data_IF_063678626503
#
_entry.id   IF_063678626503
#
_cell.length_a   1.000
_cell.length_b   1.000
_cell.length_c   1.000
_cell.angle_alpha   90.00
_cell.angle_beta   90.00
_cell.angle_gamma   90.00
#
_symmetry.space_group_name_H-M   'P 1'
#
loop_
_entity.id
_entity.type
_entity.pdbx_description
1 polymer ?
#
# COMPACT_ATOMS: atom_id res chain seq x y z
N UNK A 1 -33.03 -42.14 31.69
CA UNK A 1 -33.67 -41.54 30.69
C UNK A 1 -32.59 -39.95 29.88
N UNK A 2 -31.05 -40.16 29.73
CA UNK A 2 -30.15 -39.64 29.90
C UNK A 2 -29.64 -39.61 28.71
N UNK A 3 -29.36 -40.96 28.02
CA UNK A 3 -28.41 -41.78 26.67
C UNK A 3 -28.47 -40.94 25.42
N UNK A 4 -30.08 -40.77 24.84
CA UNK A 4 -30.33 -39.95 24.02
C UNK A 4 -29.36 -38.62 23.94
N UNK A 5 -29.50 -37.98 24.92
CA UNK A 5 -29.10 -36.37 25.00
C UNK A 5 -27.91 -36.39 24.79
N UNK A 6 -26.99 -37.27 25.66
CA UNK A 6 -25.37 -37.12 26.18
C UNK A 6 -24.95 -37.51 24.61
N UNK A 7 -25.68 -38.70 23.80
CA UNK A 7 -25.11 -39.10 22.09
C UNK A 7 -25.26 -38.07 21.29
N UNK A 8 -26.28 -37.38 21.33
CA UNK A 8 -26.16 -36.26 20.56
C UNK A 8 -25.28 -34.83 20.79
N UNK A 9 -24.80 -34.61 22.22
CA UNK A 9 -24.16 -33.50 22.50
C UNK A 9 -22.74 -34.27 22.25
N UNK A 10 -22.47 -35.14 22.14
CA UNK A 10 -21.25 -35.82 21.41
C UNK A 10 -21.20 -35.83 19.58
N UNK A 11 -22.40 -35.86 19.30
CA UNK A 11 -22.14 -35.58 17.79
C UNK A 11 -21.86 -34.57 17.31
N UNK A 12 -22.40 -33.57 17.64
CA UNK A 12 -22.32 -32.07 18.04
C UNK A 12 -20.78 -31.47 18.07
N UNK A 13 -20.17 -32.27 19.11
CA UNK A 13 -19.14 -31.77 19.44
C UNK A 13 -17.62 -32.35 18.41
N UNK A 14 -18.34 -33.70 17.26
CA UNK A 14 -17.57 -34.13 16.40
C UNK A 14 -17.94 -33.16 14.86
N UNK A 15 -19.09 -32.63 15.10
CA UNK A 15 -19.11 -31.84 14.20
C UNK A 15 -19.00 -30.54 14.09
N UNK A 16 -18.73 -30.28 14.77
CA UNK A 16 -17.62 -28.46 15.71
C UNK A 16 -16.43 -29.30 15.35
N UNK A 17 -16.09 -30.34 15.36
CA UNK A 17 -14.27 -30.46 14.54
C UNK A 17 -13.73 -30.77 16.22
N UNK A 18 -14.56 -31.00 17.62
CA UNK A 18 -13.56 -30.85 18.54
C UNK A 18 -13.31 -32.29 18.76
N UNK A 19 -12.45 -32.34 19.41
CA UNK A 19 -11.62 -33.49 20.53
C UNK A 19 -12.45 -34.13 21.34
N UNK A 20 -12.80 -35.40 21.63
CA UNK A 20 -13.67 -35.95 22.19
C UNK A 20 -12.76 -36.50 23.89
N UNK A 21 -13.59 -36.53 24.96
CA UNK A 21 -12.83 -37.13 25.97
C UNK A 21 -12.86 -38.75 25.41
N UNK A 22 -12.10 -39.26 26.59
CA UNK A 22 -12.26 -41.09 26.53
C UNK A 22 -13.71 -41.61 26.39
N UNK A 23 -14.33 -40.72 27.57
CA UNK A 23 -15.46 -41.38 28.09
C UNK A 23 -16.80 -41.11 26.71
N UNK A 24 -16.34 -39.77 26.49
CA UNK A 24 -17.29 -39.91 24.98
C UNK A 24 -17.15 -40.34 24.02
N UNK A 25 -15.80 -41.14 23.53
CA UNK A 25 -15.24 -41.51 22.05
C UNK A 25 -15.49 -43.47 22.55
N UNK A 26 -16.03 -43.75 23.84
CA UNK A 26 -15.84 -44.69 24.53
C UNK A 26 -17.74 -45.26 24.34
N UNK A 27 -18.48 -44.28 24.36
CA UNK A 27 -20.01 -44.16 23.76
C UNK A 27 -20.09 -44.38 22.70
N UNK A 28 -19.78 -43.25 21.88
CA UNK A 28 -19.43 -43.69 20.10
C UNK A 28 -19.29 -44.53 19.89
N UNK A 29 -18.11 -45.31 20.19
CA UNK A 29 -18.11 -46.64 19.66
C UNK A 29 -18.91 -47.48 20.10
N UNK A 30 -19.11 -47.52 21.37
CA UNK A 30 -20.48 -48.86 21.70
C UNK A 30 -21.56 -48.75 20.98
N UNK A 31 -22.54 -47.50 20.82
CA UNK A 31 -23.64 -46.82 19.67
C UNK A 31 -23.28 -47.36 18.31
N UNK A 32 -22.04 -47.08 17.78
CA UNK A 32 -21.60 -47.13 16.42
C UNK A 32 -21.50 -48.74 16.30
N UNK A 33 -20.88 -49.72 17.47
CA UNK A 33 -21.22 -50.75 17.17
C UNK A 33 -22.34 -51.54 17.06
N UNK A 34 -23.81 -50.85 17.90
CA UNK A 34 -24.65 -51.28 18.04
C UNK A 34 -26.28 -51.09 16.42
N UNK A 35 -25.49 -49.63 15.87
CA UNK A 35 -26.56 -48.99 14.80
C UNK A 35 -26.07 -49.91 13.35
N UNK A 36 -27.01 -49.54 12.55
CA UNK A 36 -26.68 -51.13 11.59
C UNK A 36 -26.42 -49.73 10.19
N UNK A 37 -26.38 -48.61 10.06
CA UNK A 37 -26.67 -47.38 9.43
C UNK A 37 -24.60 -47.06 9.48
N UNK A 38 -24.59 -45.94 8.22
CA UNK A 38 -23.26 -45.43 8.13
C UNK A 38 -23.23 -44.16 8.93
N UNK A 39 -24.11 -43.39 9.61
CA UNK A 39 -24.27 -42.08 9.93
C UNK A 39 -23.22 -42.21 11.64
N UNK A 40 -23.20 -43.37 12.64
CA UNK A 40 -23.04 -43.12 13.81
C UNK A 40 -21.43 -43.84 13.71
N UNK A 41 -21.23 -44.85 12.47
CA UNK A 41 -20.10 -45.07 12.01
C UNK A 41 -18.82 -44.22 11.24
N UNK A 42 -19.62 -43.02 10.68
CA UNK A 42 -18.78 -41.96 10.76
C UNK A 42 -18.95 -41.14 11.51
N UNK A 43 -20.00 -41.04 12.12
CA UNK A 43 -19.27 -39.82 13.23
C UNK A 43 -17.86 -40.18 14.31
N UNK A 44 -17.82 -41.27 14.36
CA UNK A 44 -16.27 -41.98 14.69
C UNK A 44 -15.83 -41.63 14.06
N UNK A 45 -15.57 -42.74 12.94
CA UNK A 45 -14.91 -41.89 12.24
C UNK A 45 -14.30 -40.81 12.16
N UNK A 46 -15.11 -39.88 12.27
CA UNK A 46 -15.08 -38.15 12.34
C UNK A 46 -14.31 -37.90 13.49
N UNK A 47 -14.49 -38.34 14.37
CA UNK A 47 -13.82 -37.93 15.66
C UNK A 47 -12.63 -38.47 15.86
N UNK A 48 -12.23 -39.92 15.50
CA UNK A 48 -10.63 -40.05 15.29
C UNK A 48 -10.08 -39.28 14.12
N UNK A 49 -10.66 -38.81 13.13
CA UNK A 49 -9.80 -38.02 12.47
C UNK A 49 -9.71 -36.47 13.15
N UNK A 50 -10.43 -36.09 14.08
CA UNK A 50 -10.43 -34.60 14.86
C UNK A 50 -9.25 -34.50 15.47
N UNK A 51 -8.89 -36.29 16.73
CA UNK A 51 -8.20 -36.77 17.19
C UNK A 51 -6.66 -37.08 16.36
N UNK A 52 -6.76 -37.05 15.18
CA UNK A 52 -5.85 -37.08 14.56
C UNK A 52 -4.87 -38.78 14.74
N UNK A 53 -6.12 -38.94 14.59
CA UNK A 53 -6.15 -40.59 14.45
C UNK A 53 -6.45 -41.26 13.26
N UNK A 54 -5.99 -40.87 12.13
CA UNK A 54 -6.47 -40.92 10.58
C UNK A 54 -6.19 -42.63 10.72
N UNK A 55 -5.16 -43.29 11.28
CA UNK A 55 -4.89 -44.61 11.03
C UNK A 55 -5.83 -45.24 11.76
N UNK A 56 -6.34 -45.04 12.43
CA UNK A 56 -7.44 -46.04 13.19
C UNK A 56 -9.04 -45.82 12.44
N UNK A 57 -9.01 -44.84 12.14
CA UNK A 57 -10.12 -44.03 10.85
C UNK A 57 -10.22 -44.63 9.33
N UNK A 58 -9.00 -44.87 9.19
CA UNK A 58 -8.56 -45.72 7.75
C UNK A 58 -9.51 -46.90 7.67
N UNK A 59 -9.47 -48.19 8.03
CA UNK A 59 -9.99 -48.97 7.77
C UNK A 59 -11.75 -48.94 8.18
N UNK A 60 -11.56 -48.30 9.13
CA UNK A 60 -13.60 -48.04 9.17
C UNK A 60 -14.08 -47.11 8.59
N UNK A 61 -13.73 -46.30 7.64
CA UNK A 61 -13.92 -45.69 6.33
C UNK A 61 -13.80 -46.46 4.97
N UNK A 62 -13.26 -47.35 5.07
CA UNK A 62 -12.92 -48.22 3.86
C UNK A 62 -14.10 -49.68 4.33
N UNK A 63 -14.26 -49.93 5.57
CA UNK A 63 -15.33 -50.85 5.67
C UNK A 63 -16.77 -49.98 4.88
N UNK A 64 -17.10 -48.86 5.50
CA UNK A 64 -18.04 -48.00 5.49
C UNK A 64 -18.00 -48.01 3.95
N UNK A 65 -16.74 -47.56 3.04
CA UNK A 65 -17.16 -47.70 1.41
C UNK A 65 -17.74 -48.20 1.21
N UNK A 66 -17.30 -49.98 1.21
CA UNK A 66 -17.50 -50.69 0.82
C UNK A 66 -19.41 -51.40 0.97
N UNK A 67 -19.95 -51.18 2.37
CA UNK A 67 -21.03 -51.37 2.87
C UNK A 67 -22.27 -50.37 2.24
N UNK A 68 -21.61 -49.11 1.75
CA UNK A 68 -22.21 -48.04 1.57
C UNK A 68 -21.91 -47.24 0.53
N UNK A 69 -21.46 -47.85 -0.65
CA UNK A 69 -20.32 -47.35 -1.85
C UNK A 69 -21.00 -46.26 -2.55
N UNK A 70 -22.59 -44.91 -2.26
CA UNK A 70 -22.97 -44.01 -2.87
C UNK A 70 -22.82 -43.11 -1.62
N UNK A 71 -22.63 -43.77 -0.40
CA UNK A 71 -23.06 -42.66 0.48
C UNK A 71 -21.55 -41.43 0.60
N UNK A 72 -21.91 -39.58 0.02
CA UNK A 72 -21.48 -39.03 -0.26
C UNK A 72 -20.47 -38.99 1.14
N UNK A 73 -20.93 -38.44 2.58
CA UNK A 73 -20.72 -38.14 3.55
C UNK A 73 -19.32 -39.07 4.00
N UNK A 74 -19.62 -40.47 3.79
CA UNK A 74 -18.14 -41.83 3.69
C UNK A 74 -17.36 -41.79 2.88
N UNK A 75 -17.97 -41.12 1.98
CA UNK A 75 -16.65 -41.10 0.37
C UNK A 75 -15.68 -39.91 0.91
N UNK A 76 -16.36 -38.66 1.28
CA UNK A 76 -15.86 -37.69 1.78
C UNK A 76 -15.08 -37.97 3.81
N UNK A 77 -15.04 -38.47 4.20
CA UNK A 77 -14.63 -38.90 5.24
C UNK A 77 -13.47 -39.80 5.14
N UNK A 78 -13.61 -40.54 3.78
CA UNK A 78 -12.19 -40.87 3.45
C UNK A 78 -11.30 -40.36 2.73
N UNK A 79 -11.57 -39.45 2.03
CA UNK A 79 -11.26 -38.43 1.41
C UNK A 79 -10.16 -37.80 2.53
N UNK A 80 -10.49 -37.50 3.51
CA UNK A 80 -10.23 -36.53 4.66
C UNK A 80 -9.05 -37.18 5.17
N UNK A 81 -9.27 -38.79 5.87
CA UNK A 81 -8.43 -39.21 5.93
C UNK A 81 -7.14 -39.74 5.23
N UNK A 82 -7.30 -39.56 4.41
CA UNK A 82 -6.38 -39.95 3.18
C UNK A 82 -5.78 -38.95 2.93
N UNK A 83 -5.88 -37.56 3.24
CA UNK A 83 -5.70 -36.47 3.23
C UNK A 83 -4.30 -36.21 4.46
N UNK A 84 -5.30 -36.64 5.65
CA UNK A 84 -4.18 -36.30 7.21
C UNK A 84 -3.04 -37.74 6.98
N UNK A 85 -3.35 -38.61 5.81
CA UNK A 85 -2.39 -39.36 6.23
C UNK A 85 -0.98 -39.21 4.69
N UNK A 86 -1.13 -38.05 3.87
CA UNK A 86 -0.43 -37.74 3.25
C UNK A 86 -0.70 -38.40 1.82
N UNK A 87 -1.79 -38.94 1.88
CA UNK A 87 -2.12 -40.19 0.94
C UNK A 87 -2.82 -39.12 -0.35
N UNK A 88 -2.23 -37.82 -0.74
CA UNK A 88 -2.40 -37.29 -1.84
C UNK A 88 -2.97 -38.06 -3.19
N UNK A 89 -2.50 -38.92 -3.48
CA UNK A 89 -3.23 -39.36 -5.03
C UNK A 89 -3.83 -40.31 -4.72
N UNK A 90 -4.58 -40.77 -3.65
CA UNK A 90 -5.51 -41.51 -3.28
C UNK A 90 -6.90 -40.86 -3.15
N UNK A 91 -6.30 -39.60 -2.55
CA UNK A 91 -7.55 -38.72 -2.50
C UNK A 91 -8.45 -37.98 -3.50
N UNK A 92 -7.30 -37.51 -4.23
CA UNK A 92 -7.34 -36.79 -5.34
C UNK A 92 -8.54 -37.52 -6.60
N UNK A 93 -7.52 -39.30 -6.46
CA UNK A 93 -8.35 -40.06 -7.71
C UNK A 93 -9.73 -40.25 -6.94
N UNK A 94 -10.24 -40.39 -5.29
CA UNK A 94 -11.85 -40.72 -4.60
C UNK A 94 -12.38 -39.42 -5.21
N UNK A 95 -11.70 -37.89 -4.77
CA UNK A 95 -12.79 -36.31 -4.99
C UNK A 95 -12.70 -36.43 -6.74
N UNK A 96 -12.17 -36.86 -6.95
CA UNK A 96 -12.24 -36.62 -8.99
C UNK A 96 -13.60 -37.76 -9.29
N UNK A 97 -14.07 -38.84 -8.80
CA UNK A 97 -14.64 -39.26 -8.61
C UNK A 97 -15.94 -39.06 -8.12
N UNK A 98 -15.92 -38.08 -6.67
CA UNK A 98 -17.07 -37.86 -6.49
C UNK A 98 -17.57 -36.50 -7.42
N UNK A 99 -16.81 -35.44 -7.39
CA UNK A 99 -16.61 -34.30 -8.03
C UNK A 99 -18.01 -34.57 -9.37
N UNK A 100 -17.47 -35.66 -10.10
CA UNK A 100 -18.08 -36.41 -11.52
C UNK A 100 -19.84 -36.03 -11.10
N UNK A 101 -19.49 -37.35 -10.04
CA UNK A 101 -21.22 -37.37 -9.38
C UNK A 101 -22.02 -35.95 -8.59
N UNK A 102 -20.89 -35.53 -8.27
CA UNK A 102 -22.00 -33.96 -7.50
C UNK A 102 -20.91 -32.82 -7.93
N UNK A 103 -20.90 -32.32 -8.81
CA UNK A 103 -19.94 -31.27 -9.38
C UNK A 103 -20.01 -29.48 -8.45
N UNK A 104 -21.00 -29.59 -7.41
CA UNK A 104 -21.09 -28.15 -7.03
C UNK A 104 -21.54 -28.63 -5.82
N UNK A 105 -21.24 -30.02 -5.03
CA UNK A 105 -21.48 -29.74 -3.60
C UNK A 105 -20.44 -28.90 -2.46
N UNK A 106 -20.55 -28.23 -2.09
CA UNK A 106 -19.98 -27.38 -0.90
C UNK A 106 -18.83 -28.07 -0.20
N UNK A 107 -19.09 -29.70 -0.09
CA UNK A 107 -18.43 -30.07 1.17
C UNK A 107 -17.04 -30.88 0.29
N UNK A 108 -17.68 -30.95 -1.05
CA UNK A 108 -16.59 -31.95 -2.00
C UNK A 108 -15.83 -30.90 -2.52
N UNK A 109 -16.18 -29.71 -2.69
CA UNK A 109 -15.42 -27.89 -3.11
C UNK A 109 -14.14 -28.01 -1.60
N UNK A 110 -14.42 -28.21 -0.48
CA UNK A 110 -13.89 -27.88 0.58
C UNK A 110 -12.89 -28.99 0.74
N UNK A 111 -13.24 -30.20 0.57
CA UNK A 111 -12.16 -31.20 0.72
C UNK A 111 -11.07 -31.04 -0.29
N UNK A 112 -11.35 -30.72 -1.67
CA UNK A 112 -10.76 -30.35 -2.57
C UNK A 112 -9.85 -29.00 -2.64
N UNK A 113 -9.89 -28.00 -1.77
CA UNK A 113 -9.22 -27.14 -1.54
C UNK A 113 -8.47 -27.54 -0.76
N UNK A 114 -8.70 -28.10 0.20
CA UNK A 114 -7.64 -28.82 1.39
C UNK A 114 -6.44 -29.61 0.70
N UNK A 115 -6.86 -30.58 -0.25
CA UNK A 115 -5.79 -31.39 -1.21
C UNK A 115 -5.25 -30.27 -1.88
N UNK A 116 -5.89 -28.87 -2.46
CA UNK A 116 -4.45 -27.99 -3.22
C UNK A 116 -3.86 -27.36 -2.41
N UNK A 117 -4.04 -27.32 -1.05
CA UNK A 117 -3.26 -26.39 -0.18
C UNK A 117 -2.17 -27.65 0.40
N UNK A 118 -2.47 -28.54 0.49
CA UNK A 118 -1.72 -29.82 0.62
C UNK A 118 -0.66 -29.95 0.01
N UNK A 119 -1.02 -29.92 -1.66
CA UNK A 119 -0.11 -30.19 -2.64
C UNK A 119 0.44 -28.93 -2.89
N UNK A 120 0.96 -27.45 -2.16
CA UNK A 120 1.14 -26.32 -2.79
C UNK A 120 0.28 -25.48 -4.16
N UNK A 121 -0.64 -25.95 -4.01
CA UNK A 121 -1.60 -25.97 -5.66
C UNK A 121 -2.24 -24.42 -4.98
N UNK A 122 -1.85 -23.70 -4.47
CA UNK A 122 -2.66 -22.91 -3.88
C UNK A 122 -3.62 -21.89 -4.66
N UNK A 123 -3.60 -22.05 -6.25
CA UNK A 123 -4.16 -21.73 -7.14
C UNK A 123 -5.92 -21.65 -7.19
N UNK A 124 -5.44 -23.75 -7.25
CA UNK A 124 -6.68 -24.53 -7.59
C UNK A 124 -7.25 -24.74 -6.20
N UNK A 125 -6.39 -24.32 -4.96
CA UNK A 125 -7.60 -24.46 -3.85
C UNK A 125 -7.94 -23.32 -3.77
N UNK A 126 -7.82 -21.98 -3.82
CA UNK A 126 -8.28 -20.80 -4.36
C UNK A 126 -10.05 -20.61 -4.55
N UNK A 127 -9.82 -21.39 -6.33
CA UNK A 127 -11.35 -21.67 -6.89
C UNK A 127 -12.03 -22.57 -6.75
N UNK A 128 -11.67 -23.55 -5.46
CA UNK A 128 -12.24 -24.01 -5.12
C UNK A 128 -12.79 -23.73 -4.12
N UNK A 129 -12.44 -22.54 -3.08
CA UNK A 129 -13.09 -22.00 -1.66
C UNK A 129 -13.88 -21.32 -2.83
N UNK A 130 -13.85 -20.16 -3.48
CA UNK A 130 -14.48 -19.37 -3.81
C UNK A 130 -15.66 -19.70 -4.42
N UNK A 131 -15.61 -20.94 -5.19
CA UNK A 131 -17.09 -21.69 -5.69
C UNK A 131 -17.41 -22.47 -4.22
N UNK A 132 -16.98 -22.89 -3.25
CA UNK A 132 -17.78 -23.12 -2.07
C UNK A 132 -18.49 -22.18 -1.48
N UNK A 133 -17.78 -20.90 -0.95
CA UNK A 133 -18.02 -19.60 -0.77
C UNK A 133 -19.67 -19.10 -1.55
N UNK A 134 -19.54 -18.99 -3.01
CA UNK A 134 -20.58 -18.94 -3.93
C UNK A 134 -21.97 -19.84 -3.57
N UNK A 135 -21.53 -20.95 -2.99
CA UNK A 135 -22.81 -21.72 -2.87
C UNK A 135 -23.36 -21.25 -0.96
N UNK A 136 -22.66 -21.34 -0.29
CA UNK A 136 -22.76 -21.17 1.34
C UNK A 136 -21.47 -20.24 1.67
N UNK A 137 -22.39 -18.37 1.55
CA UNK A 137 -21.66 -17.30 1.89
C UNK A 137 -20.61 -17.58 3.48
N UNK A 138 -22.01 -18.44 4.35
CA UNK A 138 -21.94 -18.64 5.81
C UNK A 138 -20.56 -19.85 6.03
N UNK A 139 -20.77 -20.69 5.45
CA UNK A 139 -19.56 -21.72 5.59
C UNK A 139 -18.40 -21.47 6.62
N UNK A 140 -18.41 -21.96 7.73
CA UNK A 140 -17.06 -21.84 8.41
C UNK A 140 -16.04 -21.80 7.91
N UNK A 141 -16.13 -23.32 7.78
CA UNK A 141 -14.70 -24.29 7.11
C UNK A 141 -14.16 -23.41 6.10
N UNK A 142 -14.90 -22.94 4.88
CA UNK A 142 -14.59 -22.50 3.78
C UNK A 142 -14.01 -21.42 4.03
N UNK A 143 -14.50 -20.49 5.01
CA UNK A 143 -14.20 -18.95 5.19
C UNK A 143 -12.88 -19.29 5.92
N UNK A 144 -12.26 -20.18 7.09
CA UNK A 144 -11.57 -20.36 7.46
C UNK A 144 -10.23 -21.07 6.54
N UNK A 145 -10.73 -21.55 5.32
CA UNK A 145 -9.75 -22.25 4.11
C UNK A 145 -9.15 -21.05 3.61
N UNK A 146 -9.88 -20.06 3.56
CA UNK A 146 -9.54 -19.06 2.51
C UNK A 146 -8.76 -17.86 3.50
N UNK A 147 -8.98 -17.37 4.86
CA UNK A 147 -8.11 -17.15 5.43
C UNK A 147 -6.83 -17.58 5.59
N UNK A 148 -6.53 -18.99 5.63
CA UNK A 148 -5.50 -19.43 5.55
C UNK A 148 -4.69 -19.44 4.32
N UNK A 149 -5.50 -19.12 2.89
CA UNK A 149 -4.85 -19.30 1.51
C UNK A 149 -4.56 -17.49 1.67
N UNK A 150 -5.28 -16.41 1.71
CA UNK A 150 -4.64 -15.75 1.75
C UNK A 150 -3.55 -15.24 2.92
N UNK A 151 -3.58 -16.10 4.42
CA UNK A 151 -2.54 -15.74 4.79
C UNK A 151 -0.81 -16.48 3.80
N UNK A 152 -1.06 -17.27 3.21
CA UNK A 152 0.03 -18.25 2.02
C UNK A 152 0.81 -16.87 1.45
N UNK A 153 -0.49 -16.34 0.90
CA UNK A 153 -0.28 -14.76 -0.07
C UNK A 153 0.30 -13.71 0.58
N UNK A 154 0.52 -14.13 1.81
CA UNK A 154 1.19 -12.62 2.92
C UNK A 154 2.47 -12.88 2.50
N UNK A 155 2.80 -11.40 2.23
CA UNK A 155 4.94 -11.40 2.15
C UNK A 155 5.22 -11.81 3.42
N UNK A 156 6.31 -12.73 3.93
CA UNK A 156 6.46 -13.07 4.81
C UNK A 156 6.84 -12.12 5.89
N UNK A 157 6.59 -12.06 7.39
CA UNK A 157 6.24 -11.14 8.21
C UNK A 157 7.36 -10.52 7.91
N UNK A 158 7.65 -8.70 8.01
CA UNK A 158 8.53 -8.28 8.28
C UNK A 158 9.31 -8.43 9.34
N UNK A 159 10.95 -9.10 9.60
CA UNK A 159 11.54 -9.52 10.64
C UNK A 159 11.38 -8.14 11.56
N UNK A 160 11.07 -8.34 12.82
CA UNK A 160 11.08 -7.42 13.93
C UNK A 160 11.91 -6.54 13.49
N UNK A 161 12.07 -5.53 12.75
CA UNK A 161 13.15 -4.82 12.79
C UNK A 161 13.47 -3.78 13.83
N UNK A 162 14.31 -4.21 14.57
CA UNK A 162 14.91 -3.14 15.93
C UNK A 162 14.46 -1.92 15.53
N UNK A 163 13.28 -1.44 15.88
CA UNK A 163 12.93 -0.08 15.69
C UNK A 163 13.56 0.96 16.33
N UNK A 164 14.43 1.71 15.41
CA UNK A 164 15.63 2.39 15.36
C UNK A 164 14.88 3.56 16.01
N UNK A 165 15.00 4.34 16.61
CA UNK A 165 14.27 5.55 17.54
C UNK A 165 14.84 6.44 16.43
N UNK A 166 14.10 7.97 16.73
CA UNK A 166 14.64 8.81 15.59
C UNK A 166 15.78 9.58 16.82
N UNK A 167 16.00 9.17 18.49
CA UNK A 167 17.09 9.74 18.75
C UNK A 167 18.53 8.85 18.53
N UNK A 168 18.11 7.44 18.64
CA UNK A 168 19.44 6.76 17.96
C UNK A 168 19.82 7.13 17.16
N UNK A 169 18.66 7.30 15.49
CA UNK A 169 19.36 8.30 14.25
C UNK A 169 20.14 9.16 14.45
N UNK A 170 19.65 9.76 15.02
CA UNK A 170 19.93 11.19 15.23
C UNK A 170 21.37 10.76 16.14
N UNK A 171 21.90 10.32 16.76
CA UNK A 171 23.18 9.98 17.43
C UNK A 171 24.24 9.40 16.51
N UNK A 172 23.87 8.35 16.07
CA UNK A 172 24.33 7.43 14.73
C UNK A 172 24.76 8.56 13.49
N UNK A 173 23.77 9.34 13.39
CA UNK A 173 24.38 10.45 11.90
C UNK A 173 25.45 11.48 12.51
N UNK A 174 25.00 11.89 13.89
CA UNK A 174 26.03 13.03 14.19
C UNK A 174 27.63 12.56 14.72
N UNK A 175 27.36 10.62 15.40
CA UNK A 175 28.97 10.03 15.44
C UNK A 175 29.66 9.83 14.10
N UNK A 176 28.74 9.59 12.95
CA UNK A 176 29.09 9.43 11.63
C UNK A 176 29.66 10.63 10.71
N UNK A 177 29.17 11.72 11.22
CA UNK A 177 29.55 13.14 10.66
C UNK A 177 30.87 13.84 11.23
N UNK A 178 30.84 13.41 13.27
CA UNK A 178 32.34 13.15 13.39
C UNK A 178 33.29 12.91 13.22
N UNK A 179 33.26 10.96 12.67
CA UNK A 179 34.25 10.22 12.35
C UNK A 179 34.72 11.19 10.52
N UNK A 180 33.94 11.33 9.75
CA UNK A 180 34.19 12.02 8.77
C UNK A 180 34.77 13.50 8.54
N UNK A 181 34.86 13.80 9.67
CA UNK A 181 35.29 15.65 9.94
C UNK A 181 34.69 16.11 9.16
N UNK A 182 33.69 16.20 9.41
CA UNK A 182 32.52 17.57 8.43
C UNK A 182 32.23 17.94 9.64
N UNK A 183 32.06 19.44 9.11
CA UNK A 183 31.87 20.34 10.63
C UNK A 183 30.15 20.62 10.75
N UNK A 184 29.46 20.33 12.09
CA UNK A 184 28.43 20.84 11.91
C UNK A 184 27.77 21.40 13.36
N UNK A 185 26.63 21.84 13.20
CA UNK A 185 25.84 22.59 14.77
C UNK A 185 24.66 21.58 14.52
N UNK A 186 24.02 20.93 15.32
CA UNK A 186 22.49 21.18 15.41
C UNK A 186 21.84 22.19 16.19
N UNK A 187 20.62 22.83 15.27
CA UNK A 187 19.96 24.01 15.77
C UNK A 187 18.35 23.80 15.84
N UNK A 188 17.83 23.16 16.63
CA UNK A 188 16.31 22.55 17.10
C UNK A 188 16.75 20.86 16.33
N UNK A 189 15.16 20.99 15.68
CA UNK A 189 15.10 19.44 14.48
C UNK A 189 16.02 19.46 13.19
N UNK A 190 17.12 20.63 13.20
CA UNK A 190 17.73 20.49 11.78
C UNK A 190 19.45 20.34 12.52
N UNK A 191 20.45 20.21 11.17
CA UNK A 191 21.34 19.91 11.62
C UNK A 191 21.89 20.93 10.13
N UNK A 192 22.83 21.51 10.90
CA UNK A 192 23.63 22.53 10.08
C UNK A 192 24.92 22.20 9.46
N UNK A 193 25.10 21.90 8.82
CA UNK A 193 26.19 20.83 7.79
C UNK A 193 27.35 21.64 6.80
N UNK A 194 28.76 21.69 6.99
CA UNK A 194 29.33 22.68 6.43
C UNK A 194 29.71 21.44 5.62
N UNK A 195 29.85 22.13 3.89
CA UNK A 195 29.73 21.58 2.51
C UNK A 195 31.54 21.69 2.38
N UNK A 196 31.46 20.53 1.55
CA UNK A 196 33.09 20.61 0.63
C UNK A 196 33.21 22.00 -0.16
N UNK A 197 32.01 22.61 -0.40
CA UNK A 197 31.67 23.58 -1.84
C UNK A 197 31.87 25.07 -0.56
N UNK A 198 31.96 25.00 0.59
CA UNK A 198 32.01 26.26 1.64
C UNK A 198 31.12 26.94 1.82
N UNK A 199 29.52 26.09 1.48
CA UNK A 199 28.97 26.36 2.11
C UNK A 199 27.99 25.88 3.43
N UNK A 200 27.24 26.67 3.60
CA UNK A 200 26.04 25.65 5.05
C UNK A 200 24.59 25.21 4.39
N UNK A 201 24.99 23.81 4.48
CA UNK A 201 23.05 23.36 4.57
C UNK A 201 23.10 22.99 5.61
N UNK A 202 21.78 23.41 5.35
CA UNK A 202 20.15 22.65 6.48
C UNK A 202 19.83 21.29 6.40
N UNK A 203 19.74 20.13 7.00
CA UNK A 203 19.06 18.90 6.75
C UNK A 203 18.11 18.98 7.90
N UNK A 204 16.79 18.76 7.82
CA UNK A 204 16.21 18.37 8.94
C UNK A 204 16.03 16.61 9.28
N UNK A 205 16.68 16.81 10.25
CA UNK A 205 16.84 15.51 10.68
C UNK A 205 15.57 14.40 10.67
N UNK A 206 14.54 14.55 11.06
CA UNK A 206 13.44 14.02 10.87
C UNK A 206 12.89 13.36 9.28
N UNK A 207 13.35 14.44 8.27
CA UNK A 207 12.77 13.87 6.60
C UNK A 207 14.32 12.85 6.57
N UNK A 208 15.08 13.26 7.09
CA UNK A 208 16.26 12.54 6.95
C UNK A 208 16.02 10.35 7.87
N UNK A 209 15.32 11.04 8.97
CA UNK A 209 14.97 9.52 9.92
C UNK A 209 13.71 8.72 8.85
N UNK A 210 12.71 10.01 8.49
CA UNK A 210 11.71 9.24 7.58
C UNK A 210 12.47 8.27 6.52
N UNK A 211 13.29 9.24 5.55
CA UNK A 211 14.00 8.71 4.28
C UNK A 211 14.57 7.22 5.17
N UNK A 212 15.40 7.10 6.33
CA UNK A 212 15.55 5.82 6.61
C UNK A 212 14.64 4.71 6.81
N UNK A 213 13.37 5.41 7.45
CA UNK A 213 12.05 4.37 7.83
C UNK A 213 11.82 3.61 6.39
N UNK A 214 12.03 4.45 5.48
CA UNK A 214 11.43 3.87 4.04
C UNK A 214 12.01 2.93 3.11
N UNK A 215 13.59 3.26 3.53
CA UNK A 215 14.63 2.36 3.36
C UNK A 215 15.68 2.03 3.96
N UNK A 216 16.13 1.09 4.87
CA UNK A 216 16.72 1.69 6.15
C UNK A 216 18.00 0.51 5.55
N UNK A 217 18.21 0.34 3.95
CA UNK A 217 19.19 -0.71 3.58
C UNK A 217 19.06 -1.84 4.57
N UNK A 218 20.14 -2.91 4.07
CA UNK A 218 20.61 -4.39 4.61
C UNK A 218 21.64 -3.94 5.12
N UNK A 219 22.47 -3.04 5.48
CA UNK A 219 24.18 -2.64 6.15
C UNK A 219 23.16 -2.16 7.79
N UNK A 220 22.38 -1.88 8.38
CA UNK A 220 22.05 -1.17 9.10
C UNK A 220 22.60 -0.04 9.42
N UNK A 221 22.13 0.56 10.95
CA UNK A 221 21.76 1.91 10.78
C UNK A 221 23.25 2.69 11.31
N UNK A 222 24.49 2.00 11.34
CA UNK A 222 25.80 2.24 11.38
C UNK A 222 25.94 3.08 9.75
N UNK A 223 26.17 1.40 8.95
CA UNK A 223 26.45 2.25 7.69
C UNK A 223 25.83 3.02 6.96
N UNK A 224 24.44 3.12 7.25
CA UNK A 224 23.57 3.92 6.37
C UNK A 224 24.08 5.57 6.59
N UNK A 225 24.03 5.57 8.04
CA UNK A 225 24.68 6.74 8.48
C UNK A 225 26.02 7.68 8.55
N UNK A 226 27.23 6.34 8.62
CA UNK A 226 28.18 6.96 7.77
C UNK A 226 28.34 6.94 5.93
N UNK A 227 27.60 6.05 4.87
CA UNK A 227 27.34 6.43 3.69
C UNK A 227 26.85 7.88 3.67
N UNK A 228 25.37 8.41 4.79
CA UNK A 228 25.34 10.05 4.66
C UNK A 228 25.97 10.68 4.99
N UNK A 229 26.77 10.53 5.86
CA UNK A 229 27.66 11.40 6.37
C UNK A 229 28.88 11.67 5.35
N UNK A 230 28.98 10.59 4.84
CA UNK A 230 30.09 10.90 3.39
C UNK A 230 29.08 11.70 2.29
N UNK A 231 28.27 11.58 1.96
CA UNK A 231 27.42 12.69 0.92
C UNK A 231 27.38 14.09 1.25
N UNK A 232 26.84 14.05 2.66
CA UNK A 232 26.72 15.60 3.13
C UNK A 232 28.22 15.97 3.64
N UNK A 233 29.37 15.67 3.41
CA UNK A 233 30.44 15.99 3.89
C UNK A 233 31.10 16.39 1.79
N UNK A 234 30.81 15.60 1.07
CA UNK A 234 31.81 15.19 -0.64
C UNK A 234 30.88 15.50 -1.61
N UNK A 235 30.00 16.64 -0.89
CA UNK A 235 29.30 17.62 -1.96
C UNK A 235 30.42 18.37 -3.26
N UNK A 236 31.05 17.69 -3.82
CA UNK A 236 31.68 18.01 -4.82
C UNK A 236 31.64 17.88 -6.06
N UNK A 237 30.65 19.04 -6.68
CA UNK A 237 30.73 19.20 -8.36
C UNK A 237 29.94 17.94 -8.97
N UNK A 238 28.82 17.72 -9.10
CA UNK A 238 27.91 17.18 -10.42
C UNK A 238 27.43 18.46 -11.40
N UNK A 239 27.86 19.04 -11.16
CA UNK A 239 27.24 20.65 -12.30
C UNK A 239 28.42 20.69 -12.85
N UNK A 240 29.12 20.63 -13.80
CA UNK A 240 30.46 20.55 -14.18
C UNK A 240 30.02 19.60 -15.81
N UNK A 241 29.02 19.01 -16.02
CA UNK A 241 28.61 18.36 -16.98
C UNK A 241 27.65 18.70 -17.99
N UNK A 242 27.80 19.37 -18.76
CA UNK A 242 26.97 20.32 -19.75
C UNK A 242 26.32 21.26 -19.56
N UNK A 243 26.42 23.16 -19.78
CA UNK A 243 24.98 23.73 -19.61
C UNK A 243 23.56 23.39 -20.39
N UNK A 244 23.74 22.64 -21.35
CA UNK A 244 22.27 21.47 -22.26
C UNK A 244 21.56 20.99 -21.20
N UNK A 245 22.31 19.40 -20.24
CA UNK A 245 21.92 18.99 -19.43
C UNK A 245 20.84 19.59 -18.01
N UNK A 246 21.55 20.72 -17.88
CA UNK A 246 21.31 21.31 -17.24
C UNK A 246 20.10 22.02 -17.22
N UNK A 247 19.68 22.85 -18.42
CA UNK A 247 18.65 24.00 -19.10
C UNK A 247 17.90 23.01 -19.52
N UNK A 248 17.84 21.75 -19.88
CA UNK A 248 16.87 20.54 -19.91
C UNK A 248 15.64 19.76 -18.57
N UNK A 249 16.49 20.29 -17.55
CA UNK A 249 16.26 19.69 -16.52
C UNK A 249 15.24 20.63 -15.22
N UNK A 250 15.76 21.77 -15.95
CA UNK A 250 14.86 23.16 -15.40
C UNK A 250 13.16 22.95 -14.97
N UNK A 251 12.70 23.06 -14.26
CA UNK A 251 11.18 23.30 -13.80
C UNK A 251 10.72 24.38 -12.90
N UNK A 252 9.74 24.94 -13.15
CA UNK A 252 9.69 26.18 -11.87
C UNK A 252 8.56 25.38 -10.95
N UNK A 253 8.23 26.19 -9.59
CA UNK A 253 7.71 25.54 -9.05
C UNK A 253 7.34 26.81 -7.91
N UNK A 254 6.46 27.09 -7.51
CA UNK A 254 5.71 28.25 -6.54
C UNK A 254 5.45 27.80 -5.02
N UNK A 255 6.29 29.13 -4.41
CA UNK A 255 6.10 29.16 -3.05
C UNK A 255 5.39 30.34 -2.39
N UNK A 256 5.49 30.32 -0.98
CA UNK A 256 5.13 30.94 -0.55
C UNK A 256 6.13 32.23 -0.50
N UNK A 257 5.88 33.68 -0.10
CA UNK A 257 6.61 34.65 -0.21
C UNK A 257 7.73 34.31 0.85
N UNK A 258 7.36 33.87 2.33
CA UNK A 258 8.26 33.64 3.25
C UNK A 258 9.58 32.41 3.12
N UNK A 259 9.42 31.96 1.96
CA UNK A 259 10.13 30.32 1.77
C UNK A 259 11.23 31.06 1.61
N UNK A 260 12.02 32.03 0.97
CA UNK A 260 12.53 32.94 0.54
C UNK A 260 13.71 32.94 1.59
N UNK A 261 13.16 33.07 2.47
CA UNK A 261 14.19 33.09 3.91
C UNK A 261 14.46 31.46 4.29
N UNK A 262 13.80 30.66 3.71
CA UNK A 262 14.44 29.50 3.97
C UNK A 262 15.29 28.30 3.03
N UNK A 263 15.76 29.24 1.85
CA UNK A 263 15.94 28.81 0.62
C UNK A 263 17.16 30.19 0.12
N UNK A 264 17.86 30.38 1.30
CA UNK A 264 19.07 31.24 1.16
C UNK A 264 20.12 30.95 -0.30
N UNK A 265 20.04 31.58 -1.09
CA UNK A 265 20.74 31.31 -2.26
C UNK A 265 20.28 30.96 -3.46
N UNK A 266 19.10 29.78 -3.28
CA UNK A 266 18.45 29.46 -4.31
C UNK A 266 17.68 30.58 -5.64
N UNK A 267 17.57 30.49 -7.00
CA UNK A 267 17.39 31.23 -7.60
C UNK A 267 15.92 31.54 -7.37
N UNK A 268 15.71 32.83 -7.44
CA UNK A 268 14.02 32.40 -7.67
C UNK A 268 13.20 34.13 -7.99
N UNK A 269 12.32 34.28 -8.17
CA UNK A 269 11.67 35.80 -8.57
C UNK A 269 10.23 35.85 -7.98
N UNK A 270 9.67 37.01 -8.13
CA UNK A 270 8.49 37.64 -7.83
C UNK A 270 7.24 36.81 -9.12
N UNK A 271 6.16 36.01 -8.25
CA UNK A 271 5.45 35.55 -8.92
C UNK A 271 3.90 35.98 -8.71
N UNK A 272 2.68 35.68 -9.28
CA UNK A 272 1.28 36.44 -9.19
C UNK A 272 1.27 35.78 -7.67
N UNK A 273 -0.16 36.73 -6.98
CA UNK A 273 -0.39 36.06 -5.71
C UNK A 273 -0.30 35.78 -4.57
N UNK A 274 1.18 37.10 -4.23
CA UNK A 274 1.95 36.94 -3.86
C UNK A 274 3.35 35.96 -3.05
N UNK A 275 2.92 34.92 -4.26
CA UNK A 275 3.59 33.63 -4.28
C UNK A 275 5.81 33.80 -5.08
N UNK A 276 6.53 33.23 -4.71
CA UNK A 276 7.69 33.34 -5.38
C UNK A 276 7.97 31.91 -6.86
N UNK A 277 8.51 32.23 -7.53
CA UNK A 277 8.93 31.25 -8.57
C UNK A 277 10.30 30.91 -8.13
N UNK A 278 10.16 29.55 -7.36
CA UNK A 278 11.44 29.38 -7.99
C UNK A 278 11.99 28.49 -8.78
N UNK A 279 13.32 27.89 -9.30
CA UNK A 279 13.54 26.97 -10.39
C UNK A 279 14.37 25.28 -9.30
N UNK A 280 14.22 24.92 -9.72
CA UNK A 280 14.04 23.35 -9.53
C UNK A 280 14.96 22.42 -10.73
N UNK A 281 15.75 21.48 -10.18
CA UNK A 281 15.95 20.62 -11.11
C UNK A 281 15.22 18.58 -10.93
N UNK A 282 15.15 18.54 -11.64
CA UNK A 282 14.21 17.31 -11.52
C UNK A 282 15.44 16.39 -11.76
N UNK A 283 15.68 15.28 -10.66
CA UNK A 283 16.00 14.27 -10.48
C UNK A 283 14.87 13.44 -10.03
N UNK A 284 15.46 12.04 -9.89
CA UNK A 284 14.36 11.18 -10.00
C UNK A 284 14.51 10.41 -8.21
N UNK A 285 15.56 11.28 -7.62
CA UNK A 285 15.27 11.14 -5.96
C UNK A 285 15.00 11.76 -4.92
N UNK A 286 15.16 13.05 -5.95
CA UNK A 286 14.72 14.66 -5.09
C UNK A 286 14.73 15.60 -5.60
N UNK A 287 13.76 16.65 -4.99
CA UNK A 287 13.72 17.78 -5.50
C UNK A 287 15.05 18.65 -5.14
N UNK A 288 15.93 19.16 -5.83
CA UNK A 288 16.94 19.97 -5.93
C UNK A 288 16.68 21.65 -6.16
N UNK A 289 16.23 23.00 -5.40
CA UNK A 289 16.88 23.95 -5.90
C UNK A 289 18.19 24.76 -6.95
N UNK A 290 17.71 25.31 -7.44
CA UNK A 290 19.14 25.63 -8.44
C UNK A 290 19.18 26.55 -7.58
N UNK A 291 20.89 27.09 -6.75
CA UNK A 291 21.69 27.98 -6.35
C UNK A 291 21.81 29.24 -7.21
N UNK A 292 21.65 30.18 -7.38
CA UNK A 292 21.84 31.16 -8.08
C UNK A 292 23.51 31.52 -8.44
N UNK A 293 24.62 31.29 -7.67
CA UNK A 293 25.89 30.68 -8.12
C UNK A 293 26.29 30.07 -9.13
N UNK A 294 25.20 28.93 -9.06
CA UNK A 294 25.60 27.89 -10.20
C UNK A 294 25.22 28.46 -12.03
N UNK A 295 24.47 29.74 -11.68
CA UNK A 295 24.41 30.31 -13.31
C UNK A 295 25.30 30.38 -14.30
N UNK A 296 26.63 30.90 -13.48
CA UNK A 296 27.56 31.83 -14.06
C UNK A 296 28.69 30.90 -14.63
N UNK A 297 28.74 29.66 -13.76
CA UNK A 297 29.56 28.41 -14.60
C UNK A 297 28.91 27.70 -15.45
N UNK A 298 27.50 27.82 -15.41
CA UNK A 298 26.79 27.46 -16.15
C UNK A 298 26.74 27.95 -17.40
N UNK A 299 27.23 29.04 -17.69
CA UNK A 299 26.98 29.97 -18.74
C UNK A 299 25.66 30.77 -18.82
N UNK A 300 24.50 30.21 -17.96
CA UNK A 300 23.00 30.65 -17.86
C UNK A 300 23.34 31.89 -17.15
N UNK A 301 22.25 32.56 -17.40
CA UNK A 301 20.98 34.47 -17.06
C UNK A 301 20.15 33.87 -15.98
N UNK A 302 19.80 34.46 -15.08
CA UNK A 302 18.32 34.04 -14.44
C UNK A 302 17.27 34.38 -15.62
N UNK A 303 17.00 34.92 -16.67
CA UNK A 303 15.96 35.20 -17.50
C UNK A 303 16.25 33.45 -18.85
N UNK A 304 17.26 33.44 -18.45
CA UNK A 304 17.54 32.13 -19.41
C UNK A 304 16.69 30.80 -19.07
N UNK A 305 17.38 30.81 -17.71
CA UNK A 305 17.07 30.22 -16.88
C UNK A 305 15.29 29.79 -16.77
N UNK A 306 15.03 31.23 -16.78
CA UNK A 306 13.48 31.32 -16.05
C UNK A 306 12.78 30.63 -17.12
N UNK A 307 13.17 31.10 -18.72
CA UNK A 307 12.53 30.39 -20.55
C UNK A 307 12.76 29.10 -20.18
N UNK A 308 14.11 28.60 -20.10
CA UNK A 308 14.30 27.36 -20.06
C UNK A 308 13.28 26.39 -18.76
N UNK A 309 13.07 27.00 -17.86
CA UNK A 309 11.86 26.22 -17.38
C UNK A 309 10.30 26.15 -17.19
N UNK A 310 10.11 27.22 -17.77
CA UNK A 310 9.13 27.33 -18.50
C UNK A 310 8.51 26.87 -19.48
N UNK A 311 9.42 26.35 -20.97
CA UNK A 311 9.30 26.08 -21.59
C UNK A 311 9.61 24.24 -21.51
N UNK A 312 10.42 23.63 -20.50
CA UNK A 312 10.43 22.26 -20.23
C UNK A 312 8.90 21.91 -19.76
N UNK A 313 8.43 23.06 -18.71
CA UNK A 313 6.66 22.59 -18.19
C UNK A 313 6.08 22.58 -19.36
N UNK A 314 5.88 23.39 -20.08
CA UNK A 314 5.18 23.05 -21.33
C UNK A 314 4.71 22.29 -21.83
N UNK A 315 6.07 21.80 -21.75
CA UNK A 315 6.24 20.56 -22.71
C UNK A 315 5.10 19.50 -22.61
N UNK A 316 4.67 19.34 -21.02
CA UNK A 316 4.03 18.48 -20.56
C UNK A 316 3.08 19.22 -19.67
N UNK A 317 1.60 19.53 -19.86
CA UNK A 317 0.47 19.43 -19.58
C UNK A 317 -0.33 18.34 -18.07
N UNK A 318 -0.48 19.24 -17.45
CA UNK A 318 -1.29 17.72 -16.65
C UNK A 318 -2.24 17.69 -17.13
N UNK A 319 -3.35 16.37 -16.57
CA UNK A 319 -4.38 15.94 -16.75
C UNK A 319 -4.92 16.67 -15.93
N UNK A 320 -6.95 16.85 -16.27
CA UNK A 320 -8.00 17.73 -15.45
C UNK A 320 -8.65 16.28 -15.29
N UNK A 321 -9.20 16.09 -14.26
CA UNK A 321 -10.09 15.28 -13.95
C UNK A 321 -11.03 15.49 -12.83
N UNK A 322 -12.20 14.95 -12.96
CA UNK A 322 -13.43 15.50 -11.70
C UNK A 322 -13.34 14.57 -10.48
N UNK A 323 -13.00 15.41 -9.40
CA UNK A 323 -12.33 14.73 -8.36
C UNK A 323 -13.37 14.92 -6.92
N UNK A 324 -14.08 14.16 -6.14
CA UNK A 324 -14.84 14.98 -4.85
C UNK A 324 -13.87 14.48 -3.68
N UNK A 325 -13.75 15.48 -2.21
CA UNK A 325 -13.23 15.33 -1.18
C UNK A 325 -14.05 14.60 0.03
N UNK A 326 -13.51 13.46 0.33
CA UNK A 326 -14.01 12.67 1.36
C UNK A 326 -13.47 12.75 2.26
N UNK A 327 -13.91 12.78 3.58
CA UNK A 327 -13.38 13.16 4.54
C UNK A 327 -11.98 13.88 5.30
N UNK A 328 -12.03 14.63 3.91
CA UNK A 328 -10.63 15.54 3.76
C UNK A 328 -9.44 14.68 2.68
N UNK A 329 -9.28 13.53 2.09
CA UNK A 329 -9.00 12.94 1.35
C UNK A 329 -9.30 13.02 0.02
N UNK A 330 -8.79 13.35 -1.08
CA UNK A 330 -9.33 13.84 -2.39
C UNK A 330 -9.41 12.29 -3.28
N UNK A 331 -10.91 12.00 -3.79
CA UNK A 331 -10.55 10.81 -4.47
C UNK A 331 -11.23 11.34 -5.81
N UNK A 332 -10.68 10.64 -7.09
CA UNK A 332 -11.45 10.48 -8.59
C UNK A 332 -12.85 9.99 -8.43
N UNK A 333 -13.63 11.20 -9.14
CA UNK A 333 -14.68 10.77 -9.37
C UNK A 333 -15.48 10.14 -10.62
N UNK A 334 -15.99 9.26 -10.90
CA UNK A 334 -17.08 9.10 -11.46
C UNK A 334 -17.62 9.97 -12.22
N UNK A 335 -18.39 10.80 -11.57
CA UNK A 335 -19.33 11.65 -12.02
C UNK A 335 -18.55 13.09 -11.58
N UNK A 336 -19.17 13.83 -12.31
CA UNK A 336 -19.28 15.58 -11.83
C UNK A 336 -19.64 15.89 -10.53
N UNK A 337 -18.51 16.59 -9.57
CA UNK A 337 -18.87 16.39 -8.19
C UNK A 337 -18.61 17.82 -7.70
N UNK A 338 -18.56 19.12 -8.84
CA UNK A 338 -18.14 20.30 -8.38
C UNK A 338 -16.69 20.89 -8.53
N UNK A 339 -15.72 19.77 -8.44
CA UNK A 339 -14.68 19.92 -8.33
C UNK A 339 -13.44 19.23 -9.22
N UNK A 340 -12.62 19.74 -9.70
CA UNK A 340 -11.58 19.45 -10.66
C UNK A 340 -10.51 18.98 -10.05
N UNK A 341 -9.41 18.11 -10.48
CA UNK A 341 -7.79 18.40 -10.30
C UNK A 341 -7.07 18.19 -11.10
N UNK A 342 -6.11 19.00 -10.98
CA UNK A 342 -4.75 19.20 -12.22
C UNK A 342 -4.10 18.42 -11.50
N UNK A 343 -3.84 16.91 -11.75
CA UNK A 343 -3.03 16.37 -11.38
C UNK A 343 -2.34 15.33 -12.21
N UNK A 344 -0.56 15.54 -12.26
CA UNK A 344 0.48 15.01 -12.52
C UNK A 344 1.06 14.39 -11.95
N UNK A 345 0.96 15.08 -10.51
CA UNK A 345 1.98 14.27 -9.66
C UNK A 345 3.28 14.35 -9.06
N UNK A 346 3.77 15.02 -10.02
CA UNK A 346 4.89 15.56 -10.34
C UNK A 346 5.65 16.54 -9.49
N UNK A 347 4.55 17.15 -8.52
CA UNK A 347 5.16 18.30 -8.23
C UNK A 347 4.77 19.88 -8.73
N UNK A 348 4.80 20.20 -9.66
CA UNK A 348 5.02 20.92 -10.66
C UNK A 348 3.19 21.49 -11.04
N UNK A 349 2.46 20.99 -10.27
CA UNK A 349 0.63 21.36 -10.68
C UNK A 349 0.45 22.84 -10.27
N UNK A 350 0.86 23.62 -9.72
CA UNK A 350 0.48 25.01 -9.26
C UNK A 350 1.45 26.32 -10.31
N UNK A 351 2.61 25.86 -10.68
CA UNK A 351 3.22 26.23 -11.67
C UNK A 351 2.46 26.17 -13.02
N UNK A 352 2.19 25.26 -13.55
CA UNK A 352 1.53 24.67 -14.63
C UNK A 352 -0.10 25.41 -15.41
N UNK A 353 -0.47 25.54 -13.91
CA UNK A 353 -1.92 26.87 -13.68
C UNK A 353 -1.24 28.31 -14.62
N UNK A 354 -0.16 28.87 -14.11
CA UNK A 354 0.69 29.83 -15.13
C UNK A 354 0.86 29.69 -16.51
N UNK A 355 0.51 28.63 -17.29
CA UNK A 355 0.99 28.40 -18.32
C UNK A 355 -0.56 28.39 -19.09
N UNK A 356 -0.89 29.60 -20.28
CA UNK A 356 -2.07 29.52 -21.17
C UNK A 356 -2.51 28.51 -21.23
N UNK A 357 -1.90 27.34 -21.70
CA UNK A 357 -2.34 26.08 -22.52
C UNK A 357 -2.99 25.09 -21.65
N UNK A 358 -2.65 25.14 -20.25
CA UNK A 358 -2.92 24.36 -19.42
C UNK A 358 -4.29 25.26 -18.82
N UNK A 359 -4.35 26.31 -18.77
CA UNK A 359 -5.63 27.18 -18.05
C UNK A 359 -6.65 27.03 -19.38
N UNK A 360 -6.11 26.77 -20.32
CA UNK A 360 -7.15 26.50 -21.90
C UNK A 360 -7.77 25.05 -21.50
N UNK A 361 -6.91 24.41 -21.47
CA UNK A 361 -7.63 23.01 -20.75
C UNK A 361 -8.40 23.02 -19.56
N UNK A 362 -8.24 23.36 -18.62
CA UNK A 362 -8.78 23.51 -17.50
C UNK A 362 -10.06 24.16 -17.59
N UNK A 363 -10.30 25.34 -18.47
CA UNK A 363 -11.23 26.01 -19.01
C UNK A 363 -12.21 25.07 -19.36
N UNK A 364 -12.10 24.33 -20.99
CA UNK A 364 -12.61 23.50 -21.72
C UNK A 364 -13.48 22.61 -20.48
N UNK A 365 -13.04 21.87 -19.18
CA UNK A 365 -13.69 21.11 -18.60
C UNK A 365 -14.61 21.47 -17.45
N UNK A 366 -13.83 23.06 -16.72
CA UNK A 366 -14.57 23.62 -15.83
C UNK A 366 -15.41 24.55 -16.55
N UNK A 367 -15.41 25.19 -17.47
CA UNK A 367 -16.36 26.14 -18.34
C UNK A 367 -15.33 27.61 -17.89
N UNK A 368 -15.95 28.52 -18.90
CA UNK A 368 -15.73 30.20 -19.01
C UNK A 368 -15.95 31.11 -17.91
N UNK A 369 -15.15 31.12 -16.87
CA UNK A 369 -15.24 31.61 -15.77
C UNK A 369 -14.14 31.74 -14.62
N UNK A 370 -14.37 32.38 -13.77
CA UNK A 370 -13.43 32.52 -12.56
C UNK A 370 -13.20 31.37 -11.74
N UNK A 371 -12.27 31.03 -11.47
CA UNK A 371 -12.30 29.63 -10.82
C UNK A 371 -11.42 29.59 -9.04
N UNK A 372 -12.01 28.94 -8.06
CA UNK A 372 -11.24 28.95 -6.76
C UNK A 372 -10.31 28.05 -7.28
N UNK A 373 -9.12 28.08 -6.63
CA UNK A 373 -7.84 27.04 -6.52
C UNK A 373 -7.21 26.81 -5.08
N UNK A 374 -6.78 25.67 -4.49
CA UNK A 374 -6.11 25.34 -3.50
C UNK A 374 -5.41 24.59 -3.93
N UNK A 375 -3.91 25.37 -3.62
CA UNK A 375 -2.68 24.89 -3.79
C UNK A 375 -1.97 24.19 -2.90
N UNK A 376 -2.56 23.63 -1.61
CA UNK A 376 -2.31 22.94 -0.12
C UNK A 376 -2.05 21.98 -0.12
N UNK A 377 -1.79 21.54 -1.55
CA UNK A 377 -1.19 19.65 -2.02
C UNK A 377 0.19 19.66 -2.83
N UNK A 378 1.04 19.12 -2.83
CA UNK A 378 2.11 19.18 -3.67
C UNK A 378 1.93 18.98 -4.79
N UNK A 379 1.42 17.26 -5.00
CA UNK A 379 0.89 16.34 -5.84
C UNK A 379 0.03 16.77 -7.12
N UNK A 380 -0.78 17.49 -6.40
CA UNK A 380 -2.05 17.91 -7.00
C UNK A 380 -2.79 19.33 -6.99
N UNK A 381 -3.35 20.06 -7.70
CA UNK A 381 -4.15 21.42 -7.55
C UNK A 381 -5.70 20.72 -7.74
N UNK A 382 -6.30 21.13 -6.68
CA UNK A 382 -7.96 21.36 -6.66
C UNK A 382 -8.41 22.65 -7.23
N UNK A 383 -9.49 22.86 -8.01
CA UNK A 383 -10.06 23.78 -9.06
C UNK A 383 -11.75 23.32 -8.38
N UNK A 384 -12.43 24.59 -8.61
CA UNK A 384 -13.87 24.83 -8.96
C UNK A 384 -14.48 26.06 -9.23
N UNK A 385 -15.86 25.91 -9.84
CA UNK A 385 -16.01 27.38 -10.23
C UNK A 385 -16.56 28.08 -8.66
N UNK A 386 -15.57 29.47 -9.31
CA UNK A 386 -16.46 30.76 -8.20
C UNK A 386 -17.84 30.83 -7.69
N UNK A 387 -18.50 30.56 -8.64
CA UNK A 387 -19.97 30.02 -8.58
C UNK A 387 -20.57 29.23 -7.69
N UNK A 388 -19.48 27.94 -7.41
CA UNK A 388 -19.91 27.21 -6.50
C UNK A 388 -19.51 27.06 -5.09
N UNK A 389 -20.76 27.83 -4.19
CA UNK A 389 -20.34 27.96 -2.75
C UNK A 389 -20.05 26.97 -1.97
N UNK A 390 -21.18 25.56 -2.92
CA UNK A 390 -20.47 24.22 -1.79
C UNK A 390 -19.31 24.01 -2.35
N UNK A 391 -18.94 23.60 -3.43
CA UNK A 391 -17.28 23.46 -3.56
C UNK A 391 -15.90 24.18 -3.16
N UNK A 392 -16.52 25.49 -3.11
CA UNK A 392 -15.57 26.80 -2.66
C UNK A 392 -15.72 26.11 -0.79
N UNK A 393 -16.67 26.47 -0.10
CA UNK A 393 -16.42 25.61 1.30
C UNK A 393 -15.40 24.79 1.81
N UNK A 394 -15.90 23.31 0.37
CA UNK A 394 -15.09 21.94 0.53
C UNK A 394 -13.93 22.25 0.45
N UNK A 395 -13.65 23.12 -0.53
CA UNK A 395 -11.94 23.67 -0.37
C UNK A 395 -11.19 24.37 0.29
N UNK A 396 -11.87 25.44 0.99
CA UNK A 396 -11.54 26.26 1.70
C UNK A 396 -11.41 25.18 3.32
N UNK A 397 -11.99 23.90 3.37
CA UNK A 397 -11.94 23.41 4.53
C UNK A 397 -11.01 22.48 5.12
N UNK A 398 -9.90 22.08 3.66
CA UNK A 398 -8.97 20.99 3.37
C UNK A 398 -7.34 21.72 4.29
N UNK A 399 -6.86 20.94 5.00
CA UNK A 399 -6.11 21.56 5.42
C UNK A 399 -4.35 20.78 4.15
N UNK A 400 -3.95 22.33 4.57
CA UNK A 400 -2.69 21.70 3.52
C UNK A 400 -1.89 21.08 4.14
N UNK A 401 -1.04 20.73 3.06
CA UNK A 401 -0.31 20.00 3.44
C UNK A 401 1.46 20.66 4.19
N UNK A 402 2.09 19.79 4.58
CA UNK A 402 3.57 20.83 5.12
C UNK A 402 4.45 21.73 4.46
N UNK A 403 3.97 20.87 3.09
CA UNK A 403 5.04 21.59 2.10
C UNK A 403 3.84 22.15 0.92
N UNK A 404 2.73 22.07 1.29
CA UNK A 404 1.67 22.87 0.42
C UNK A 404 2.03 24.14 0.64
N UNK A 405 1.02 25.11 -0.68
CA UNK A 405 0.48 26.40 -0.17
C UNK A 405 -0.84 26.68 0.67
N UNK A 406 -0.98 27.49 1.73
CA UNK A 406 -1.58 27.26 2.29
C UNK A 406 -2.80 28.58 1.77
N UNK A 407 -4.14 28.52 1.92
CA UNK A 407 -5.18 29.28 1.70
C UNK A 407 -5.74 28.95 0.27
N UNK A 408 -6.68 30.07 -0.54
CA UNK A 408 -7.39 29.67 -1.64
C UNK A 408 -7.09 30.55 -2.64
N UNK A 409 -6.66 31.01 -3.78
CA UNK A 409 -6.70 31.41 -4.93
C UNK A 409 -7.52 31.48 -6.08
N UNK A 410 -7.71 33.02 -6.40
CA UNK A 410 -8.63 33.07 -7.71
C UNK A 410 -7.60 32.64 -9.04
N UNK A 411 -8.28 31.98 -10.28
CA UNK A 411 -7.78 31.91 -11.25
C UNK A 411 -8.54 32.37 -12.22
N UNK A 412 -8.12 33.06 -13.37
CA UNK A 412 -8.81 33.57 -14.36
C UNK A 412 -8.18 33.72 -15.73
N UNK A 413 -8.17 33.83 -17.07
CA UNK A 413 -7.92 33.63 -18.53
C UNK A 413 -6.46 34.69 -17.66
N UNK A 414 -6.70 36.33 -17.28
CA UNK A 414 -5.26 36.58 -16.97
C UNK A 414 -4.19 35.71 -16.17
N UNK A 415 -4.35 35.31 -15.52
CA UNK A 415 -3.36 34.40 -14.09
C UNK A 415 -4.31 34.04 -12.58
N UNK A 416 -3.30 33.93 -11.62
CA UNK A 416 -3.62 33.71 -10.57
C UNK A 416 -3.68 34.51 -9.99
N UNK A 417 -4.52 35.11 -8.87
CA UNK A 417 -4.09 36.48 -7.99
C UNK A 417 -4.90 36.05 -6.76
N UNK A 418 -4.25 36.35 -5.27
CA UNK A 418 -5.13 36.43 -4.31
C UNK A 418 -6.63 36.51 -4.17
N UNK A 419 -7.10 36.05 -3.33
CA UNK A 419 -8.74 35.98 -3.04
C UNK A 419 -9.32 37.30 -2.22
#
# INVERSE_FOLDING_TARGET
MSAPLDLERVRRKVEAGEILSDAELALLRAEAQRGTGSALRLALAHALINAGAEREALPLLESLRRDFPRDLPVRLGLARALLGLERHGDAERLLTEVLAQSPGDPEVLKVLAVLGLRRGEADKARAYVADALARDPFDAEARLLKEELESVDLPPPSVPQEQVLRPEFTAALTAALGRARVAFRRQGKDLLVKLATGGVGRVDVGSLYAAYQESPGTQGLTAYADALAARLGGLSSGLSAEVAALEARLRPVLRPADFAARAVGALHRPGPAGLEVFYVLEDAEFVRYLPEAALAPAGLTPESADAAAWRNLASRLAPVRPVLVDQGEVRLAEAFSGLWAVAEGDGHDAARLLLPPQRKALALLAGEGPLRVALGRRELVLVCRESDAAACEALARLVPSPDGIPGTFRLTEEGLSAV
#
